data_IF_153425941311
#
_entry.id   IF_153425941311
#
_cell.length_a   1.000
_cell.length_b   1.000
_cell.length_c   1.000
_cell.angle_alpha   90.00
_cell.angle_beta   90.00
_cell.angle_gamma   90.00
#
_symmetry.space_group_name_H-M   'P 1'
#
loop_
_entity.id
_entity.type
_entity.pdbx_description
1 polymer ?
#
# COMPACT_ATOMS: atom_id res chain seq x y z
N UNK A 1 22.35 24.64 9.17
CA UNK A 1 21.51 23.59 8.51
C UNK A 1 22.29 22.89 7.80
N UNK A 2 22.92 21.45 7.72
CA UNK A 2 24.18 20.52 7.01
C UNK A 2 22.75 20.09 6.15
N UNK A 3 23.47 19.93 4.43
CA UNK A 3 22.96 19.45 3.47
C UNK A 3 22.38 18.91 3.65
N UNK A 4 22.77 17.50 4.27
CA UNK A 4 21.73 16.18 4.76
C UNK A 4 20.39 16.63 5.16
N UNK A 5 20.47 17.68 6.22
CA UNK A 5 18.62 17.18 6.95
C UNK A 5 18.00 18.42 6.30
N UNK A 6 17.95 19.15 4.44
CA UNK A 6 17.18 19.84 4.32
C UNK A 6 16.00 18.78 3.65
N UNK A 7 14.91 19.32 3.78
CA UNK A 7 13.24 18.86 3.42
C UNK A 7 13.15 17.81 2.94
N UNK A 8 14.75 17.49 1.58
CA UNK A 8 14.46 16.88 0.62
C UNK A 8 16.25 16.39 0.37
N UNK A 9 17.10 16.23 1.32
CA UNK A 9 18.15 16.28 1.80
C UNK A 9 18.18 14.61 1.92
N UNK A 10 19.30 14.25 2.30
CA UNK A 10 19.53 12.32 2.01
C UNK A 10 19.25 12.09 3.40
N UNK A 11 19.29 12.84 4.60
CA UNK A 11 18.29 11.54 5.49
C UNK A 11 16.67 11.71 5.22
N UNK A 12 16.12 12.57 4.46
CA UNK A 12 14.86 12.65 4.41
C UNK A 12 14.24 11.89 3.59
N UNK A 13 15.73 11.43 2.26
CA UNK A 13 15.48 10.49 1.04
C UNK A 13 15.26 9.12 1.96
N UNK A 14 16.10 8.44 2.85
CA UNK A 14 16.51 7.71 3.76
C UNK A 14 14.96 7.19 4.08
N UNK A 15 14.63 8.29 5.10
CA UNK A 15 13.80 7.83 5.59
C UNK A 15 12.30 7.69 5.09
N UNK A 16 11.69 8.20 3.80
CA UNK A 16 11.27 8.18 2.75
C UNK A 16 10.82 6.40 2.40
N UNK A 17 12.41 6.64 1.90
CA UNK A 17 12.12 4.92 1.28
C UNK A 17 11.73 3.82 2.44
N UNK A 18 12.93 4.02 3.66
CA UNK A 18 12.26 2.99 5.07
C UNK A 18 10.86 2.92 5.43
N UNK A 19 10.24 3.88 4.91
CA UNK A 19 8.91 3.88 4.98
C UNK A 19 7.86 3.37 4.26
N UNK A 20 8.58 3.62 3.11
CA UNK A 20 7.85 2.48 2.30
C UNK A 20 7.92 1.04 2.49
N UNK A 21 9.33 0.83 2.63
CA UNK A 21 9.39 -0.71 2.77
C UNK A 21 8.13 -1.13 4.31
N UNK A 22 8.35 -0.60 4.83
CA UNK A 22 7.77 -0.07 6.39
C UNK A 22 6.06 -0.70 6.18
N UNK A 23 5.32 0.32 5.15
CA UNK A 23 4.04 0.33 4.85
C UNK A 23 3.84 -1.33 4.42
N UNK A 24 4.56 -1.59 3.30
CA UNK A 24 4.29 -2.64 2.41
C UNK A 24 4.22 -3.81 4.04
N UNK A 25 5.50 -4.03 4.39
CA UNK A 25 5.57 -4.89 5.12
C UNK A 25 4.45 -5.29 6.43
N UNK A 26 4.02 -4.05 6.82
CA UNK A 26 2.57 -3.87 7.39
C UNK A 26 1.56 -3.79 7.07
N UNK A 27 1.17 -4.40 5.56
CA UNK A 27 0.43 -4.17 4.86
C UNK A 27 0.30 -6.40 4.92
N UNK A 28 1.66 -6.57 4.03
CA UNK A 28 1.46 -8.11 3.73
C UNK A 28 1.25 -8.60 5.22
N UNK A 29 1.41 -8.47 6.56
CA UNK A 29 1.36 -9.50 7.59
C UNK A 29 0.51 -9.38 8.16
N UNK A 30 -0.28 -8.37 7.80
CA UNK A 30 -1.42 -7.97 9.30
C UNK A 30 -3.21 -7.20 8.16
N UNK A 31 -2.51 -6.19 7.57
CA UNK A 31 -4.13 -5.77 6.37
C UNK A 31 -4.42 -6.97 5.93
N UNK A 32 -3.19 -7.45 4.61
CA UNK A 32 -3.92 -8.31 3.74
C UNK A 32 -5.07 -9.29 4.18
N UNK A 33 -4.63 -10.28 4.96
CA UNK A 33 -5.60 -10.76 5.45
C UNK A 33 -7.00 -9.98 5.64
N UNK A 34 -7.01 -8.87 6.93
CA UNK A 34 -7.83 -7.67 7.03
C UNK A 34 -8.90 -7.46 5.59
N UNK A 35 -8.44 -7.59 4.89
CA UNK A 35 -8.65 -7.12 3.51
C UNK A 35 -9.76 -7.89 2.87
N UNK A 36 -9.07 -9.24 2.83
CA UNK A 36 -10.12 -10.47 2.18
C UNK A 36 -10.87 -10.90 3.27
N UNK A 37 -11.06 -10.62 4.58
CA UNK A 37 -11.86 -10.98 5.55
C UNK A 37 -13.09 -9.93 4.89
N UNK A 38 -12.84 -8.78 5.13
CA UNK A 38 -13.77 -7.42 4.89
C UNK A 38 -14.59 -7.74 3.55
N UNK A 39 -13.66 -8.29 2.37
CA UNK A 39 -14.74 -8.92 1.04
C UNK A 39 -15.14 -9.51 1.30
N UNK A 40 -15.52 -10.28 2.39
CA UNK A 40 -16.21 -11.71 2.54
C UNK A 40 -15.85 -12.87 1.64
N UNK A 41 -14.27 -12.59 1.69
CA UNK A 41 -13.91 -13.83 0.62
C UNK A 41 -13.02 -14.67 1.39
N UNK A 42 -12.79 -14.78 2.56
CA UNK A 42 -12.37 -15.01 3.89
C UNK A 42 -13.15 -15.41 5.13
N UNK A 43 -13.49 -16.77 5.34
CA UNK A 43 -14.07 -16.52 7.03
C UNK A 43 -13.36 -16.11 8.16
N UNK A 44 -13.31 -15.09 8.72
CA UNK A 44 -12.45 -14.38 10.02
C UNK A 44 -11.65 -15.38 11.32
N UNK A 45 -12.48 -16.47 11.63
CA UNK A 45 -11.87 -17.61 12.13
C UNK A 45 -11.52 -18.83 11.09
N UNK A 46 -11.16 -19.04 10.03
CA UNK A 46 -10.11 -19.58 9.24
C UNK A 46 -9.23 -20.33 9.83
N UNK A 47 -8.30 -21.19 9.42
CA UNK A 47 -7.25 -21.35 10.46
C UNK A 47 -6.00 -22.44 9.63
N UNK A 48 -7.20 -22.47 8.55
CA UNK A 48 -6.46 -23.85 7.36
C UNK A 48 -5.78 -23.04 6.77
N UNK A 49 -4.64 -23.07 6.52
CA UNK A 49 -3.40 -22.46 5.70
C UNK A 49 -3.39 -22.56 4.72
N UNK A 50 -3.85 -23.20 3.53
CA UNK A 50 -3.92 -23.77 2.50
C UNK A 50 -5.47 -22.63 1.83
N UNK A 51 -6.30 -22.67 2.54
CA UNK A 51 -7.30 -22.21 2.27
C UNK A 51 -7.09 -20.56 2.57
N UNK A 52 -6.24 -19.51 3.47
CA UNK A 52 -5.88 -19.05 3.78
C UNK A 52 -4.88 -18.37 2.25
N UNK A 53 -4.35 -19.10 1.94
CA UNK A 53 -3.07 -18.88 1.46
C UNK A 53 -3.66 -18.22 -0.48
N UNK A 54 -4.31 -19.61 -0.51
CA UNK A 54 -5.50 -19.28 -1.74
C UNK A 54 -6.15 -18.17 -2.14
N UNK A 55 -7.00 -17.86 -0.86
CA UNK A 55 -8.07 -16.24 -0.43
C UNK A 55 -7.06 -15.66 -0.93
N UNK A 56 -5.80 -15.52 -0.30
CA UNK A 56 -4.92 -13.93 -0.04
C UNK A 56 -4.29 -13.84 -1.42
N UNK A 57 -3.97 -14.73 -2.43
CA UNK A 57 -3.59 -15.31 -3.80
C UNK A 57 -4.50 -14.12 -4.50
N UNK A 58 -5.87 -14.49 -4.55
CA UNK A 58 -6.69 -14.80 -5.30
C UNK A 58 -7.24 -13.24 -5.36
N UNK A 59 -7.88 -12.67 -3.76
CA UNK A 59 -8.88 -11.18 -3.63
C UNK A 59 -7.81 -10.04 -2.90
N UNK A 60 -6.45 -10.53 -2.54
CA UNK A 60 -5.70 -9.49 -1.69
C UNK A 60 -5.00 -8.68 -3.11
N UNK A 61 -5.34 -8.51 -3.78
CA UNK A 61 -4.96 -7.19 -4.77
C UNK A 61 -5.22 -6.04 -4.21
N UNK A 62 -4.58 -4.70 -4.71
CA UNK A 62 -5.46 -3.63 -4.41
C UNK A 62 -4.17 -2.59 -5.09
N UNK A 63 -4.64 -1.55 -5.67
CA UNK A 63 -3.99 -0.65 -6.54
C UNK A 63 -2.58 -0.14 -5.97
N UNK A 64 -3.18 0.22 -4.92
CA UNK A 64 -1.76 1.20 -3.45
C UNK A 64 -0.75 0.50 -3.49
N UNK A 65 -0.95 -1.09 -3.19
CA UNK A 65 -0.19 -2.08 -2.52
C UNK A 65 0.38 -2.53 -3.21
N UNK A 66 0.08 -2.73 -4.58
CA UNK A 66 0.77 -3.05 -5.60
C UNK A 66 1.48 -2.13 -6.30
N UNK A 67 1.28 -0.87 -6.28
CA UNK A 67 2.54 0.35 -6.74
C UNK A 67 3.86 0.52 -5.18
N UNK A 68 3.59 0.41 -3.92
CA UNK A 68 4.37 0.44 -2.35
C UNK A 68 5.13 -0.61 -3.46
N UNK A 69 4.61 -2.20 -3.56
CA UNK A 69 4.94 -3.12 -3.55
C UNK A 69 6.28 -2.77 -4.91
N UNK A 70 6.24 -2.32 -6.00
CA UNK A 70 6.94 -1.63 -6.86
C UNK A 70 8.22 -0.76 -6.86
N UNK A 71 7.91 0.04 -6.01
CA UNK A 71 8.44 1.09 -5.01
C UNK A 71 9.71 0.43 -4.26
N UNK A 72 9.12 -0.66 -3.07
CA UNK A 72 9.84 -1.12 -2.42
C UNK A 72 10.87 -2.12 -3.03
N UNK A 73 10.39 -2.95 -4.05
CA UNK A 73 11.39 -3.99 -4.37
C UNK A 73 12.59 -2.78 -5.06
N UNK A 74 12.27 -1.62 -5.75
CA UNK A 74 13.41 -0.33 -6.35
C UNK A 74 14.42 0.07 -4.76
N UNK A 75 13.62 0.00 -3.94
CA UNK A 75 14.33 0.46 -2.52
C UNK A 75 15.50 -0.45 -1.85
N UNK A 76 14.65 -2.22 -1.67
CA UNK A 76 15.35 -2.98 -1.15
C UNK A 76 16.40 -3.50 -1.70
N UNK A 77 16.47 -4.36 -3.43
CA UNK A 77 16.52 -4.81 -4.14
C UNK A 77 17.52 -4.15 -4.91
N UNK A 78 17.26 -2.59 -5.31
CA UNK A 78 17.70 -2.17 -6.37
C UNK A 78 18.57 -0.22 -5.98
N UNK A 79 18.93 -0.80 -4.56
CA UNK A 79 19.06 0.76 -3.75
C UNK A 79 18.49 2.02 -4.29
N UNK A 80 17.54 1.73 -3.85
CA UNK A 80 16.53 3.29 -3.84
C UNK A 80 16.42 3.76 -5.56
N UNK A 81 17.05 2.75 -6.29
CA UNK A 81 16.94 3.38 -8.05
C UNK A 81 15.28 2.30 -8.73
N UNK A 82 14.50 3.30 -9.20
CA UNK A 82 13.62 2.85 -10.13
C UNK A 82 13.66 1.88 -10.89
N UNK A 83 13.39 0.53 -10.83
CA UNK A 83 13.20 -0.19 -11.72
C UNK A 83 12.09 -0.04 -13.09
N UNK A 84 11.88 -0.75 -13.83
CA UNK A 84 11.10 -0.58 -15.26
C UNK A 84 9.48 -0.91 -14.65
N UNK A 85 9.52 -1.66 -13.35
CA UNK A 85 8.17 -1.68 -12.55
C UNK A 85 7.47 -0.60 -12.56
N UNK A 86 8.02 0.66 -12.27
CA UNK A 86 7.54 1.49 -12.14
C UNK A 86 6.48 2.19 -12.86
N UNK A 87 6.31 1.75 -14.43
CA UNK A 87 5.87 2.13 -15.17
C UNK A 87 4.26 1.23 -15.39
N UNK A 88 4.56 0.32 -14.50
CA UNK A 88 2.84 -0.24 -14.28
C UNK A 88 2.46 0.22 -12.89
N UNK A 89 2.91 1.32 -12.15
CA UNK A 89 2.49 2.00 -11.24
C UNK A 89 0.97 2.86 -11.56
N UNK A 90 -0.41 2.15 -10.87
CA UNK A 90 -1.34 2.93 -11.30
C UNK A 90 -1.57 4.16 -10.48
N UNK A 91 -1.59 4.37 -9.41
CA UNK A 91 -1.45 5.97 -8.54
C UNK A 91 -0.48 6.29 -8.47
N UNK A 92 0.94 6.17 -7.71
CA UNK A 92 1.84 5.95 -7.66
C UNK A 92 3.21 6.44 -9.34
N UNK A 93 2.70 7.67 -9.78
CA UNK A 93 3.19 7.90 -10.97
C UNK A 93 4.44 8.70 -10.77
N UNK A 94 5.08 8.90 -9.91
CA UNK A 94 6.08 10.23 -9.33
C UNK A 94 7.35 9.40 -10.01
N UNK A 95 8.16 8.25 -10.47
CA UNK A 95 8.98 7.82 -11.21
C UNK A 95 9.10 7.36 -12.15
N UNK A 96 10.14 7.58 -13.10
CA UNK A 96 10.64 6.87 -14.40
C UNK A 96 11.49 5.90 -13.87
N UNK A 97 11.73 5.15 -14.70
CA UNK A 97 12.90 3.76 -14.36
C UNK A 97 14.12 4.77 -15.07
N UNK A 98 15.60 4.28 -13.58
CA UNK A 98 16.39 4.61 -13.40
C UNK A 98 16.42 6.09 -12.48
N UNK A 99 15.11 5.98 -12.02
CA UNK A 99 15.25 7.64 -10.90
C UNK A 99 15.54 7.06 -9.53
N UNK A 100 16.20 8.10 -8.79
CA UNK A 100 16.13 7.59 -7.74
C UNK A 100 14.85 7.53 -6.43
N UNK A 101 14.57 6.53 -6.06
CA UNK A 101 12.95 6.71 -5.32
C UNK A 101 13.69 8.02 -4.59
N UNK A 102 13.59 8.89 -4.37
CA UNK A 102 13.54 10.09 -3.59
C UNK A 102 12.06 10.96 -3.31
N UNK A 103 11.74 10.76 -2.21
CA UNK A 103 9.91 11.14 -1.89
C UNK A 103 10.34 12.75 -1.32
N UNK A 104 9.39 13.72 -2.10
CA UNK A 104 9.31 14.49 -1.76
C UNK A 104 8.72 14.76 -0.07
N UNK A 105 8.40 15.70 0.62
CA UNK A 105 7.15 16.17 1.63
C UNK A 105 6.00 15.74 1.14
N UNK A 106 5.86 16.33 0.17
CA UNK A 106 4.60 16.49 -0.51
C UNK A 106 3.88 15.03 -1.04
N UNK A 107 5.44 14.46 -1.31
CA UNK A 107 4.96 12.67 -1.94
C UNK A 107 4.84 12.06 -0.73
N UNK A 108 5.24 12.12 0.10
CA UNK A 108 5.26 11.54 1.67
C UNK A 108 3.64 12.01 2.49
N UNK A 109 3.24 12.91 2.45
CA UNK A 109 2.09 13.38 3.08
C UNK A 109 0.88 12.60 1.89
N UNK A 110 1.08 13.04 0.36
CA UNK A 110 0.24 12.08 -0.36
C UNK A 110 0.41 10.41 -0.19
N UNK A 111 0.75 10.44 0.00
CA UNK A 111 1.16 8.48 1.06
C UNK A 111 0.40 8.49 1.83
N UNK A 112 1.10 9.25 3.55
CA UNK A 112 -0.13 8.69 4.52
C UNK A 112 -1.31 9.13 3.96
N UNK A 113 -1.56 10.29 3.31
CA UNK A 113 -3.40 10.52 2.44
C UNK A 113 -3.93 8.97 1.66
N UNK A 114 -3.29 8.66 1.27
CA UNK A 114 -3.72 7.38 0.68
C UNK A 114 -4.01 5.84 1.60
N UNK A 115 -2.99 6.04 2.56
CA UNK A 115 -3.03 4.75 3.78
C UNK A 115 -4.61 4.93 4.28
N UNK A 116 -4.80 6.11 5.26
CA UNK A 116 -6.01 6.66 5.19
C UNK A 116 -7.03 6.35 4.73
N UNK A 117 -7.22 6.80 3.71
CA UNK A 117 -7.78 5.85 2.64
C UNK A 117 -8.25 5.09 2.64
N UNK A 118 -7.14 3.93 2.42
CA UNK A 118 -7.17 2.62 2.26
C UNK A 118 -7.60 2.37 3.26
N UNK A 119 -7.77 2.74 5.18
CA UNK A 119 -8.34 1.88 6.25
C UNK A 119 -9.72 2.29 5.91
N UNK A 120 -9.96 3.73 5.60
CA UNK A 120 -11.15 3.91 4.90
C UNK A 120 -12.32 2.59 4.30
N UNK A 121 -11.87 3.02 3.67
CA UNK A 121 -11.91 1.88 2.07
C UNK A 121 -12.58 0.19 2.88
N UNK A 122 -11.40 -0.21 3.89
CA UNK A 122 -11.54 -1.37 4.32
C UNK A 122 -12.18 -1.23 5.30
N UNK A 123 -12.64 -0.30 6.12
CA UNK A 123 -13.53 0.03 6.60
C UNK A 123 -14.73 -0.42 6.56
N UNK A 124 -15.26 -0.09 5.54
CA UNK A 124 -16.52 0.08 4.07
C UNK A 124 -16.51 -1.18 4.04
N UNK A 125 -15.66 -2.00 3.61
CA UNK A 125 -15.79 -2.87 2.97
C UNK A 125 -16.40 -4.43 4.14
N UNK A 126 -15.67 -3.92 5.74
CA UNK A 126 -16.77 -4.52 6.43
C UNK A 126 -18.15 -4.76 6.82
N UNK A 127 -19.15 -3.55 6.00
CA UNK A 127 -20.52 -3.60 5.98
C UNK A 127 -21.07 -3.98 4.87
N UNK A 128 -21.36 -5.29 4.95
CA UNK A 128 -22.40 -5.41 3.65
C UNK A 128 -23.63 -4.30 3.51
N UNK A 129 -23.54 -3.94 2.29
CA UNK A 129 -24.61 -2.85 1.65
C UNK A 129 -26.21 -3.51 1.89
N UNK A 130 -26.60 -3.44 3.40
CA UNK A 130 -27.70 -3.31 4.42
C UNK A 130 -28.43 -1.91 3.94
N UNK A 131 -28.70 -2.04 2.91
CA UNK A 131 -30.00 -0.55 2.50
C UNK A 131 -31.00 -0.96 3.06
N UNK A 132 -31.48 -0.24 4.10
CA UNK A 132 -32.57 -0.22 4.87
C UNK A 132 -33.66 0.10 3.32
N UNK A 133 -34.39 -1.06 2.98
CA UNK A 133 -35.18 -0.68 1.58
C UNK A 133 -36.63 0.04 2.51
N UNK A 134 -36.00 1.75 2.27
CA UNK A 134 -37.39 2.64 2.48
C UNK A 134 -38.30 2.39 1.84
N UNK A 135 -39.82 1.98 2.12
CA UNK A 135 -40.73 1.35 0.92
C UNK A 135 -41.23 2.90 0.49
N UNK A 136 -41.07 2.47 -0.73
CA UNK A 136 -41.61 4.12 -1.50
C UNK A 136 -43.04 4.05 -1.30
N UNK A 137 -43.72 5.13 -0.68
CA UNK A 137 -44.75 5.89 -0.65
C UNK A 137 -45.34 6.06 -1.61
#
# INVERSE_FOLDING_TARGET
>A
MKARNAPDGANFTTLGQLCLVSFYDFWNDYLRREYVVAKGKLEANETKKVVIKAALRQHASHDLWGDIRHLRISVVHNRGIATSDVSGCRLIKWFLPGDPIALTPEQMRALFLALLRYRNELFKEQFREHYIQVPSR
#
